data_IF_378485582240
#
_entry.id   IF_378485582240
#
_cell.length_a   1.000
_cell.length_b   1.000
_cell.length_c   1.000
_cell.angle_alpha   90.00
_cell.angle_beta   90.00
_cell.angle_gamma   90.00
#
_symmetry.space_group_name_H-M   'P 1'
#
loop_
_entity.id
_entity.type
_entity.pdbx_description
1 polymer ?
#
# COMPACT_ATOMS: atom_id res chain seq x y z
N UNK A 1 35.00 78.26 23.84
CA UNK A 1 35.14 76.63 24.52
C UNK A 1 33.84 76.03 24.44
N UNK A 2 33.14 75.48 23.76
CA UNK A 2 33.42 73.89 22.85
C UNK A 2 33.55 72.76 23.95
N UNK A 3 32.54 72.46 23.50
CA UNK A 3 31.30 71.18 24.37
C UNK A 3 31.21 70.08 23.37
N UNK A 4 31.79 69.38 23.71
CA UNK A 4 31.46 68.16 22.48
C UNK A 4 31.54 67.08 23.37
N UNK A 5 30.19 66.82 23.89
CA UNK A 5 29.73 65.40 24.47
C UNK A 5 29.38 64.33 23.30
N UNK A 6 29.40 62.85 23.46
CA UNK A 6 28.54 61.93 22.88
C UNK A 6 28.76 61.51 21.42
N UNK A 7 29.63 59.94 21.66
CA UNK A 7 29.16 58.94 21.11
C UNK A 7 28.20 58.70 19.82
N UNK A 8 28.97 59.29 18.85
CA UNK A 8 28.29 59.06 17.58
C UNK A 8 28.16 57.44 17.02
N UNK A 9 27.64 56.46 16.86
CA UNK A 9 27.19 55.38 16.37
C UNK A 9 27.11 55.79 14.51
N UNK A 10 27.71 55.41 13.71
CA UNK A 10 27.51 55.98 12.17
C UNK A 10 26.62 55.42 11.82
N UNK A 11 25.50 56.04 11.18
CA UNK A 11 24.51 55.79 10.22
C UNK A 11 25.09 55.47 9.05
N UNK A 12 24.75 54.54 7.64
CA UNK A 12 23.27 54.13 7.70
C UNK A 12 23.32 53.14 6.36
N UNK A 13 21.93 52.84 6.24
CA UNK A 13 21.60 52.37 4.56
C UNK A 13 22.26 50.58 4.12
N UNK A 14 21.25 49.87 3.77
CA UNK A 14 19.72 49.94 3.18
C UNK A 14 20.07 47.94 2.70
N UNK A 15 18.43 47.74 2.27
CA UNK A 15 17.99 46.08 2.66
C UNK A 15 18.61 45.35 1.34
N UNK A 16 19.26 44.32 1.69
CA UNK A 16 18.96 43.08 0.96
C UNK A 16 18.20 42.47 1.39
N UNK A 17 17.01 42.45 1.07
CA UNK A 17 16.32 41.23 1.24
C UNK A 17 16.49 40.05 0.57
N UNK A 18 17.24 39.27 1.16
CA UNK A 18 17.85 37.87 1.03
C UNK A 18 17.16 36.91 0.87
N UNK A 19 16.01 36.80 -0.05
CA UNK A 19 15.25 35.48 -0.36
C UNK A 19 15.82 34.04 -0.24
N UNK A 20 15.64 33.74 1.28
CA UNK A 20 15.80 32.22 1.59
C UNK A 20 15.07 31.49 1.36
N UNK A 21 15.02 31.12 -0.10
CA UNK A 21 14.42 30.44 -0.77
C UNK A 21 14.84 28.70 -0.71
N UNK A 22 14.91 28.23 0.39
CA UNK A 22 15.71 26.51 1.19
C UNK A 22 14.32 25.70 1.35
N UNK A 23 14.01 25.43 0.20
CA UNK A 23 13.62 24.23 -0.37
C UNK A 23 13.56 23.23 0.62
N UNK A 24 12.41 23.28 1.30
CA UNK A 24 11.42 22.12 2.00
C UNK A 24 11.57 20.42 1.17
N UNK A 25 12.81 20.27 1.24
CA UNK A 25 12.74 18.87 1.39
C UNK A 25 12.36 18.13 1.86
N UNK A 26 10.97 17.41 1.68
CA UNK A 26 9.53 17.27 2.31
C UNK A 26 10.48 15.52 2.01
N UNK A 27 10.58 14.70 3.01
CA UNK A 27 11.37 13.09 3.11
C UNK A 27 9.91 12.54 2.14
N UNK A 28 10.19 11.86 1.05
CA UNK A 28 9.33 11.12 0.41
C UNK A 28 9.46 9.85 1.40
N UNK A 29 8.43 9.68 2.08
CA UNK A 29 8.16 8.93 3.21
C UNK A 29 7.80 7.59 2.90
N UNK A 30 9.23 6.74 2.91
CA UNK A 30 8.84 5.02 2.44
C UNK A 30 7.96 4.49 2.25
N UNK A 31 6.81 4.21 0.91
CA UNK A 31 5.66 3.68 1.12
C UNK A 31 5.53 2.56 1.69
N UNK A 32 4.73 2.41 2.57
CA UNK A 32 3.69 1.70 3.81
C UNK A 32 3.82 0.10 2.93
N UNK A 33 4.24 -0.66 3.96
CA UNK A 33 4.24 -2.32 3.43
C UNK A 33 3.12 -2.69 4.21
N UNK A 34 2.11 -3.26 3.89
CA UNK A 34 1.31 -4.22 4.89
C UNK A 34 0.89 -5.60 4.00
N UNK A 35 1.29 -6.45 4.69
CA UNK A 35 0.53 -7.94 4.29
C UNK A 35 -0.80 -8.48 4.87
N UNK A 36 -1.02 -8.59 3.99
CA UNK A 36 -2.67 -9.49 4.19
C UNK A 36 -2.71 -10.68 3.45
N UNK A 37 -4.06 -11.75 3.92
CA UNK A 37 -4.27 -12.99 2.94
C UNK A 37 -5.40 -12.73 2.93
N UNK A 38 -6.05 -13.65 1.72
CA UNK A 38 -7.15 -13.53 1.11
C UNK A 38 -7.80 -14.38 0.50
N UNK A 39 -8.62 -14.36 -0.54
CA UNK A 39 -9.31 -15.34 -1.42
C UNK A 39 -9.20 -14.73 -2.62
N UNK A 40 -8.65 -15.03 -3.91
CA UNK A 40 -9.05 -14.30 -5.33
C UNK A 40 -10.37 -14.68 -5.96
N UNK A 41 -10.94 -13.44 -5.85
CA UNK A 41 -12.37 -13.66 -6.54
C UNK A 41 -12.44 -13.21 -8.19
N UNK A 42 -11.34 -12.68 -8.24
CA UNK A 42 -11.03 -12.19 -10.12
C UNK A 42 -10.12 -11.64 -10.21
N UNK A 43 -9.72 -11.99 -11.49
CA UNK A 43 -8.05 -11.42 -12.11
C UNK A 43 -9.12 -10.68 -13.32
N UNK A 44 -8.86 -9.19 -13.19
CA UNK A 44 -8.86 -8.47 -14.27
C UNK A 44 -7.80 -7.57 -15.11
N UNK A 45 -7.32 -8.72 -15.60
CA UNK A 45 -6.16 -8.49 -16.98
C UNK A 45 -5.46 -6.83 -17.63
N UNK A 46 -6.86 -6.44 -17.99
CA UNK A 46 -7.17 -5.42 -18.66
C UNK A 46 -6.81 -4.00 -17.93
N UNK A 47 -7.62 -4.07 -16.55
CA UNK A 47 -7.05 -2.85 -15.85
C UNK A 47 -5.93 -2.93 -14.65
N UNK A 48 -5.33 -4.27 -14.90
CA UNK A 48 -4.30 -4.42 -14.18
C UNK A 48 -4.87 -4.67 -12.93
N UNK A 49 -5.63 -5.35 -12.27
CA UNK A 49 -6.35 -5.34 -11.15
C UNK A 49 -6.74 -6.87 -10.69
N UNK A 50 -6.88 -6.90 -9.44
CA UNK A 50 -7.58 -8.38 -8.95
C UNK A 50 -8.07 -7.81 -7.86
N UNK A 51 -9.50 -8.58 -7.72
CA UNK A 51 -10.53 -8.47 -6.66
C UNK A 51 -10.53 -9.30 -5.78
N UNK A 52 -9.81 -9.53 -4.55
CA UNK A 52 -9.63 -10.31 -3.30
C UNK A 52 -10.61 -9.58 -2.04
N UNK A 53 -10.97 -10.89 -1.81
CA UNK A 53 -11.66 -11.23 -0.57
C UNK A 53 -10.80 -11.42 0.37
N UNK A 54 -10.17 -10.32 1.29
CA UNK A 54 -9.23 -10.27 2.17
C UNK A 54 -9.18 -10.59 3.44
N UNK A 55 -8.45 -11.17 4.44
CA UNK A 55 -9.24 -11.31 6.02
C UNK A 55 -8.38 -9.63 6.51
N UNK A 56 -9.08 -9.75 7.60
CA UNK A 56 -8.25 -8.62 8.63
C UNK A 56 -7.35 -8.55 8.57
N UNK A 57 -6.79 -7.44 7.77
CA UNK A 57 -5.50 -6.54 8.02
C UNK A 57 -5.13 -5.49 9.15
N UNK A 58 -4.50 -6.01 10.44
CA UNK A 58 -4.28 -5.67 11.49
C UNK A 58 -4.05 -3.85 11.53
N UNK A 59 -4.87 -2.89 12.14
CA UNK A 59 -4.08 -1.88 12.10
C UNK A 59 -4.67 -0.76 10.62
N UNK A 60 -4.93 -1.54 9.46
CA UNK A 60 -5.36 -1.25 8.27
C UNK A 60 -6.50 -1.11 7.89
N UNK A 61 -7.64 -2.53 7.65
CA UNK A 61 -8.53 -2.81 7.36
C UNK A 61 -9.20 -3.98 7.80
N UNK A 62 -10.53 -3.81 8.06
CA UNK A 62 -10.94 -5.48 8.18
C UNK A 62 -11.18 -6.25 7.04
N UNK A 63 -11.64 -7.73 7.29
CA UNK A 63 -11.99 -8.44 6.14
C UNK A 63 -13.30 -8.18 5.45
N UNK A 64 -12.87 -7.56 3.92
CA UNK A 64 -14.00 -7.58 3.02
C UNK A 64 -13.25 -7.79 1.65
N UNK A 65 -14.13 -7.80 0.49
CA UNK A 65 -13.99 -7.69 -0.81
C UNK A 65 -13.86 -6.68 -1.45
N UNK A 66 -12.73 -6.08 -1.80
CA UNK A 66 -12.30 -4.84 -3.03
C UNK A 66 -10.98 -5.71 -4.33
N UNK A 67 -10.89 -4.66 -4.72
CA UNK A 67 -10.16 -4.33 -6.13
C UNK A 67 -8.99 -3.75 -5.41
N UNK A 68 -7.97 -4.47 -5.66
CA UNK A 68 -6.11 -3.78 -5.50
C UNK A 68 -5.76 -3.75 -6.97
N UNK A 69 -4.95 -2.91 -7.47
CA UNK A 69 -4.08 -2.97 -8.18
C UNK A 69 -2.41 -2.96 -8.34
N UNK A 70 -2.72 -3.71 -9.21
CA UNK A 70 -1.39 -4.69 -9.32
C UNK A 70 -0.28 -3.84 -9.85
N UNK A 71 1.04 -3.49 -9.40
CA UNK A 71 1.72 -2.52 -10.01
C UNK A 71 3.05 -3.51 -10.62
N UNK A 72 2.92 -4.97 -10.73
CA UNK A 72 3.70 -5.54 -12.40
C UNK A 72 2.51 -6.78 -12.40
N UNK A 73 2.07 -6.44 -13.40
CA UNK A 73 0.61 -7.16 -14.21
C UNK A 73 1.68 -8.53 -14.31
N UNK A 74 2.60 -9.16 -15.03
CA UNK A 74 2.98 -10.77 -14.45
C UNK A 74 2.97 -10.75 -12.98
N UNK A 75 2.14 -10.38 -12.08
CA UNK A 75 1.88 -11.09 -10.60
C UNK A 75 0.54 -11.34 -10.83
N UNK A 76 -0.63 -10.98 -11.60
CA UNK A 76 -1.45 -11.20 -12.40
C UNK A 76 -1.94 -12.90 -13.13
N UNK A 77 -0.39 -13.33 -13.55
CA UNK A 77 -0.47 -14.84 -13.95
C UNK A 77 -0.17 -15.64 -13.29
N UNK A 78 -0.13 -15.53 -11.61
CA UNK A 78 0.40 -16.38 -10.72
C UNK A 78 -0.80 -16.50 -9.75
N UNK A 79 -2.21 -15.56 -10.59
CA UNK A 79 -3.74 -15.60 -9.31
C UNK A 79 -4.37 -16.21 -10.09
N UNK A 80 -4.77 -17.35 -9.31
CA UNK A 80 -6.30 -18.56 -9.99
C UNK A 80 -7.58 -17.51 -9.23
N UNK A 81 -8.54 -17.20 -9.45
CA UNK A 81 -9.26 -17.45 -8.90
C UNK A 81 -10.02 -18.29 -8.16
N UNK A 82 -10.45 -18.34 -6.19
CA UNK A 82 -10.71 -19.42 -5.93
C UNK A 82 -9.90 -19.64 -5.07
N UNK A 83 -8.80 -19.48 -4.88
CA UNK A 83 -7.26 -19.81 -4.49
C UNK A 83 -6.91 -18.41 -3.29
N UNK A 84 -6.89 -19.53 -2.21
CA UNK A 84 -5.84 -18.50 -0.99
C UNK A 84 -4.50 -18.35 -1.42
N UNK A 85 -4.71 -16.76 -0.87
CA UNK A 85 -2.81 -16.30 -1.22
C UNK A 85 -2.71 -15.25 -0.43
N UNK A 86 -1.11 -15.34 0.17
CA UNK A 86 -0.54 -13.88 1.27
C UNK A 86 -0.06 -12.80 0.03
N UNK A 87 -0.29 -11.76 -0.16
CA UNK A 87 -0.21 -10.89 -0.23
C UNK A 87 0.59 -9.58 0.24
N UNK A 88 1.49 -8.81 -0.41
CA UNK A 88 1.58 -7.36 0.16
C UNK A 88 0.84 -6.38 -0.93
N UNK A 89 0.62 -5.08 0.11
CA UNK A 89 0.35 -4.24 -0.77
C UNK A 89 1.72 -3.14 -0.18
N UNK A 90 1.55 -1.84 -1.16
CA UNK A 90 2.71 -1.02 -0.84
C UNK A 90 1.52 -0.05 -1.25
N UNK A 91 1.38 1.23 -0.25
CA UNK A 91 0.80 1.96 -0.17
C UNK A 91 1.52 3.39 -0.15
N UNK A 92 0.90 4.33 -1.37
CA UNK A 92 1.60 5.07 -1.48
C UNK A 92 0.17 6.69 -0.83
N UNK A 93 0.38 7.75 -1.36
CA UNK A 93 -0.06 8.52 -0.96
C UNK A 93 -1.41 8.94 -1.72
N UNK A 94 -1.64 8.10 -3.04
CA UNK A 94 -2.77 7.84 -3.93
C UNK A 94 -3.42 6.45 -3.98
N UNK A 95 -2.92 5.89 -3.86
CA UNK A 95 -3.03 4.71 -4.15
C UNK A 95 -2.35 3.24 -3.17
N UNK A 96 -3.08 1.78 -3.43
CA UNK A 96 -2.72 1.00 -2.92
C UNK A 96 -2.38 -0.19 -3.99
N UNK A 97 -1.03 -0.38 -4.00
CA UNK A 97 -0.99 -1.24 -5.22
C UNK A 97 -0.53 -2.41 -4.40
N UNK A 98 -0.87 -3.98 -5.01
CA UNK A 98 -0.29 -5.40 -4.81
C UNK A 98 0.92 -5.27 -5.24
N UNK A 99 2.18 -5.70 -4.79
CA UNK A 99 3.62 -5.74 -5.06
C UNK A 99 4.07 -6.86 -5.11
N UNK A 100 3.57 -7.84 -4.17
CA UNK A 100 3.55 -9.20 -4.49
C UNK A 100 2.48 -10.36 -3.73
N UNK A 101 2.46 -11.81 -4.48
CA UNK A 101 1.52 -12.64 -3.64
C UNK A 101 2.37 -13.80 -3.65
N UNK A 102 1.89 -14.51 -3.23
CA UNK A 102 2.82 -16.17 -2.90
C UNK A 102 0.94 -16.96 -2.83
N UNK A 103 1.15 -18.16 -2.85
CA UNK A 103 -0.02 -19.12 -2.72
C UNK A 103 -0.11 -19.15 -1.26
N UNK A 104 -0.88 -19.06 -0.91
CA UNK A 104 -0.80 -19.58 1.04
C UNK A 104 -2.26 -20.52 0.86
N UNK A 105 -0.98 -21.87 1.15
CA UNK A 105 -1.13 -23.34 1.43
C UNK A 105 -1.79 -23.67 2.68
N UNK A 106 -2.12 -22.76 3.25
CA UNK A 106 -3.12 -22.81 4.82
C UNK A 106 -4.61 -22.97 4.27
N UNK A 107 -5.10 -24.26 4.35
CA UNK A 107 -6.13 -24.55 4.08
C UNK A 107 -7.21 -23.75 2.99
N UNK A 108 -7.39 -24.72 2.04
CA UNK A 108 -7.44 -24.13 0.72
C UNK A 108 -9.14 -24.48 1.01
N UNK A 109 -10.37 -24.10 0.27
CA UNK A 109 -11.79 -25.46 0.49
C UNK A 109 -11.11 -26.72 0.55
N UNK A 110 -11.91 -27.45 1.81
CA UNK A 110 -11.47 -28.62 1.50
C UNK A 110 -11.64 -29.22 -0.33
N UNK A 111 -10.80 -29.88 -0.93
CA UNK A 111 -11.39 -30.61 -1.75
C UNK A 111 -12.54 -30.94 -2.29
N UNK A 112 -13.76 -30.52 -3.23
CA UNK A 112 -15.11 -30.87 -2.96
C UNK A 112 -15.24 -32.55 -3.79
N UNK A 113 -14.26 -33.28 -3.88
CA UNK A 113 -14.03 -34.61 -3.80
C UNK A 113 -13.63 -35.55 -2.53
N UNK A 114 -14.35 -34.61 -1.23
CA UNK A 114 -14.10 -35.89 0.13
C UNK A 114 -15.59 -35.69 0.30
N UNK A 115 -16.63 -35.17 -0.57
CA UNK A 115 -18.14 -36.05 -0.21
C UNK A 115 -17.98 -37.66 -0.53
N UNK A 116 -18.17 -38.93 0.51
CA UNK A 116 -18.39 -40.00 0.77
C UNK A 116 -19.89 -39.82 -0.94
N UNK A 117 -19.17 -40.58 -1.69
CA UNK A 117 -20.54 -40.80 -2.27
C UNK A 117 -21.64 -41.90 -1.57
N UNK A 118 -22.91 -41.37 -1.42
CA UNK A 118 -23.77 -41.88 -1.04
C UNK A 118 -23.46 -43.28 -1.09
N UNK A 119 -23.63 -44.29 -0.10
CA UNK A 119 -23.53 -45.58 0.09
C UNK A 119 -24.37 -46.27 -0.47
N UNK A 120 -24.62 -46.53 -2.06
CA UNK A 120 -26.19 -47.30 -2.35
C UNK A 120 -26.19 -48.87 -1.55
N UNK A 121 -26.90 -48.29 -0.93
CA UNK A 121 -27.94 -49.52 0.32
C UNK A 121 -27.76 -50.66 -0.52
N UNK A 122 -27.37 -51.83 -1.14
CA UNK A 122 -27.92 -53.17 -1.47
C UNK A 122 -28.82 -53.42 -0.53
N UNK A 123 -29.79 -54.17 -1.05
CA UNK A 123 -31.31 -54.55 -0.19
C UNK A 123 -31.04 -55.74 -0.34
#
# INVERSE_FOLDING_TARGET
>A
MGSIGALGWRKARAPLALLVFILSCQPLAPPEKLVGRGVVQKVVAGDHRVVIAHDDIPGFMRAMTMSFEVRDPALLAQLTPSERVRFTLEKTQETLYLVAVEKDEGEGPPPASLLPLPSRGKG
#
